data_IF_365796373027
#
_entry.id   IF_365796373027
#
_cell.length_a   1.000
_cell.length_b   1.000
_cell.length_c   1.000
_cell.angle_alpha   90.00
_cell.angle_beta   90.00
_cell.angle_gamma   90.00
#
_symmetry.space_group_name_H-M   'P 1'
#
loop_
_entity.id
_entity.type
_entity.pdbx_description
1 polymer ?
#
# COMPACT_ATOMS: atom_id res chain seq x y z
N UNK A 1 23.45 -3.89 -12.18
CA UNK A 1 23.46 -3.46 -10.82
C UNK A 1 22.69 -4.21 -10.28
N UNK A 2 23.18 -4.34 -8.64
CA UNK A 2 22.61 -5.20 -7.84
C UNK A 2 21.97 -4.30 -6.79
N UNK A 3 20.32 -3.88 -6.97
CA UNK A 3 19.56 -3.63 -6.23
C UNK A 3 18.89 -3.72 -4.60
N UNK A 4 18.85 -2.46 -3.52
CA UNK A 4 18.97 -3.46 -2.91
C UNK A 4 17.50 -2.23 -1.96
N UNK A 5 16.56 -3.37 -1.28
CA UNK A 5 16.22 -2.86 0.33
C UNK A 5 17.38 -2.64 1.12
N UNK A 6 17.21 -1.35 1.48
CA UNK A 6 18.33 -1.04 2.39
C UNK A 6 17.61 -0.72 3.97
N UNK A 7 17.30 -1.54 4.79
CA UNK A 7 17.30 -1.92 6.02
C UNK A 7 18.29 -1.18 7.23
N UNK A 8 17.78 -0.29 7.75
CA UNK A 8 18.49 0.17 8.95
C UNK A 8 18.55 -0.56 10.13
N UNK A 9 19.38 -1.64 9.54
CA UNK A 9 20.26 -2.29 11.28
C UNK A 9 20.75 -3.43 10.62
N UNK A 10 21.55 -3.98 10.88
CA UNK A 10 22.80 -4.83 10.81
C UNK A 10 22.12 -6.58 10.61
N UNK A 11 21.80 -6.82 9.80
CA UNK A 11 21.50 -7.68 8.72
C UNK A 11 22.52 -7.97 7.27
N UNK A 12 23.11 -8.90 7.70
CA UNK A 12 23.99 -9.18 6.56
C UNK A 12 23.26 -10.24 5.88
N UNK A 13 23.15 -10.17 3.99
CA UNK A 13 22.59 -10.50 3.06
C UNK A 13 22.76 -12.18 3.13
N UNK A 14 21.30 -12.47 2.90
CA UNK A 14 21.12 -13.87 1.93
C UNK A 14 20.68 -12.91 0.79
N UNK A 15 20.94 -14.39 -0.50
CA UNK A 15 20.90 -13.44 -1.57
C UNK A 15 19.70 -14.48 -2.29
N UNK A 16 18.35 -13.80 -2.43
CA UNK A 16 17.41 -14.30 -3.52
C UNK A 16 17.38 -13.81 -4.60
N UNK A 17 16.94 -14.36 -5.29
CA UNK A 17 16.93 -13.86 -7.20
C UNK A 17 15.35 -13.54 -7.40
N UNK A 18 14.65 -12.90 -7.88
CA UNK A 18 13.68 -12.40 -8.60
C UNK A 18 13.01 -12.50 -9.40
N UNK A 19 11.82 -12.60 -9.60
CA UNK A 19 10.92 -12.29 -10.39
C UNK A 19 9.93 -11.40 -9.59
N UNK A 20 9.29 -10.26 -10.32
CA UNK A 20 8.03 -9.24 -10.60
C UNK A 20 8.96 -7.73 -9.85
N UNK A 21 8.31 -7.08 -11.09
CA UNK A 21 8.17 -5.71 -11.30
C UNK A 21 8.55 -4.22 -10.16
N UNK A 22 9.10 -3.48 -10.60
CA UNK A 22 8.75 -1.84 -11.19
C UNK A 22 8.52 -1.09 -9.78
N UNK A 23 10.05 -0.25 -9.10
CA UNK A 23 9.94 0.62 -8.18
C UNK A 23 10.56 1.88 -9.02
N UNK A 24 9.58 2.84 -9.19
CA UNK A 24 9.86 4.58 -9.36
C UNK A 24 10.94 5.16 -8.61
N UNK A 25 11.28 4.80 -7.76
CA UNK A 25 12.46 5.79 -6.58
C UNK A 25 13.58 4.66 -7.13
N UNK A 26 14.61 5.11 -6.55
CA UNK A 26 16.35 4.30 -6.40
C UNK A 26 16.36 3.62 -5.72
N UNK A 27 15.61 3.74 -4.22
CA UNK A 27 15.62 3.13 -2.66
C UNK A 27 14.11 3.47 -1.99
N UNK A 28 13.79 2.54 -1.69
CA UNK A 28 12.99 2.70 -0.06
C UNK A 28 13.62 2.32 1.03
N UNK A 29 13.60 3.33 2.13
CA UNK A 29 14.26 3.03 3.65
C UNK A 29 12.67 2.58 4.72
N UNK A 30 13.24 1.57 4.69
CA UNK A 30 12.47 0.84 6.02
C UNK A 30 13.06 1.03 7.05
N UNK A 31 12.62 1.74 7.90
CA UNK A 31 12.73 2.17 9.22
C UNK A 31 11.51 1.77 10.42
N UNK A 32 12.59 -0.06 10.89
CA UNK A 32 11.45 -0.24 11.75
C UNK A 32 11.52 0.24 13.45
N UNK A 33 12.54 1.07 13.22
CA UNK A 33 11.84 2.03 14.55
C UNK A 33 11.39 3.12 14.29
N UNK A 34 10.64 3.53 13.62
CA UNK A 34 9.62 4.48 13.16
C UNK A 34 8.81 4.53 14.44
N UNK A 35 8.41 5.54 14.78
CA UNK A 35 6.79 5.62 15.36
C UNK A 35 6.01 5.84 14.87
N UNK A 36 4.58 4.35 14.89
CA UNK A 36 3.34 4.54 14.85
C UNK A 36 2.54 5.39 14.82
N UNK A 37 1.97 6.27 13.45
CA UNK A 37 1.47 7.42 13.56
C UNK A 37 0.10 7.29 14.45
N UNK A 38 -0.81 8.15 15.21
CA UNK A 38 -1.52 8.11 16.12
C UNK A 38 -3.04 7.57 15.43
N UNK A 39 -3.47 6.73 15.88
CA UNK A 39 -5.01 5.89 15.37
C UNK A 39 -6.15 6.97 15.82
N UNK A 40 -6.95 7.23 14.97
CA UNK A 40 -7.91 8.06 15.31
C UNK A 40 -9.15 7.39 14.85
N UNK A 41 -10.19 7.42 15.16
CA UNK A 41 -11.49 6.81 15.06
C UNK A 41 -11.71 7.20 13.81
N UNK A 42 -12.48 6.16 12.95
CA UNK A 42 -12.56 6.12 11.52
C UNK A 42 -11.87 5.99 10.52
N UNK A 43 -10.30 6.14 11.18
CA UNK A 43 -9.06 5.51 10.62
C UNK A 43 -9.53 4.41 9.80
N UNK A 44 -9.19 3.89 8.02
CA UNK A 44 -9.47 2.42 7.83
C UNK A 44 -7.90 1.85 7.74
N UNK A 45 -7.93 0.75 8.30
CA UNK A 45 -6.35 -0.02 8.80
C UNK A 45 -6.41 -0.89 7.45
N UNK A 46 -5.44 -0.93 6.53
CA UNK A 46 -4.45 -1.23 5.93
C UNK A 46 -3.49 -2.11 5.90
N UNK A 47 -2.89 -2.99 4.83
CA UNK A 47 -2.08 -3.53 4.90
C UNK A 47 -1.50 -4.76 3.71
N UNK A 48 0.05 -4.38 3.53
CA UNK A 48 0.28 -4.98 2.29
C UNK A 48 1.70 -5.52 2.56
N UNK A 49 2.15 -6.21 1.69
CA UNK A 49 3.48 -6.49 1.78
C UNK A 49 3.96 -5.85 0.13
N UNK A 50 4.64 -4.93 0.25
CA UNK A 50 4.86 -4.25 -1.14
C UNK A 50 6.14 -4.20 -1.63
N UNK A 51 6.92 -5.59 -1.19
CA UNK A 51 7.57 -6.04 -1.86
C UNK A 51 7.96 -7.03 -1.99
N UNK A 52 7.50 -7.99 -3.38
CA UNK A 52 7.12 -9.55 -3.68
C UNK A 52 8.79 -10.50 -3.57
N UNK A 53 8.39 -11.17 -2.75
CA UNK A 53 9.58 -12.18 -2.47
C UNK A 53 9.98 -11.49 -1.09
N UNK A 54 10.09 -10.08 -0.27
CA UNK A 54 10.52 -9.96 0.80
C UNK A 54 9.84 -10.39 1.73
N UNK A 55 9.26 -11.06 2.75
CA UNK A 55 8.98 -11.12 3.70
C UNK A 55 8.68 -10.33 4.82
N UNK A 56 8.31 -8.52 4.46
CA UNK A 56 7.82 -7.36 4.82
C UNK A 56 6.55 -6.92 4.50
N UNK A 57 6.29 -6.90 5.78
CA UNK A 57 4.70 -6.47 6.02
C UNK A 57 4.62 -4.97 6.29
N UNK A 58 3.80 -4.17 5.64
CA UNK A 58 3.48 -2.77 5.71
C UNK A 58 2.01 -2.44 6.30
N UNK A 59 1.96 -2.07 7.58
CA UNK A 59 0.59 -1.55 7.99
C UNK A 59 0.55 0.04 7.78
N UNK A 60 -0.54 0.44 6.62
CA UNK A 60 -1.34 1.86 7.06
C UNK A 60 -2.26 2.56 7.39
N UNK A 61 -2.70 3.37 7.68
CA UNK A 61 -4.40 3.66 8.43
C UNK A 61 -4.94 4.94 6.69
N UNK A 62 -5.76 4.93 6.34
CA UNK A 62 -6.42 6.37 5.07
C UNK A 62 -7.67 6.26 6.45
N UNK A 63 -6.83 7.82 6.60
CA UNK A 63 -7.87 8.60 7.61
C UNK A 63 -9.37 9.16 7.24
N UNK A 64 -10.31 9.73 8.19
CA UNK A 64 -11.69 9.79 7.45
C UNK A 64 -11.11 11.22 6.50
N UNK A 65 -9.83 12.01 6.42
CA UNK A 65 -9.96 13.35 5.49
C UNK A 65 -9.00 12.81 4.22
N UNK A 66 -8.87 11.13 3.95
CA UNK A 66 -8.06 10.58 3.26
C UNK A 66 -6.70 10.44 3.22
N UNK A 67 -6.18 11.00 4.70
CA UNK A 67 -4.33 11.66 4.55
C UNK A 67 -4.23 9.78 5.18
N UNK A 68 -3.08 9.56 5.01
CA UNK A 68 -2.26 8.35 4.63
C UNK A 68 -1.04 8.46 5.84
N UNK A 69 -1.48 7.52 6.64
CA UNK A 69 -0.38 6.96 7.80
C UNK A 69 0.29 6.18 8.15
N UNK A 70 1.44 5.83 8.40
CA UNK A 70 1.96 4.96 8.86
C UNK A 70 1.65 4.30 9.75
N UNK A 71 1.81 2.97 10.29
CA UNK A 71 1.42 2.61 11.65
C UNK A 71 2.61 1.78 11.78
N UNK A 72 3.52 0.06 11.14
CA UNK A 72 3.91 -0.34 11.09
C UNK A 72 4.57 -0.78 9.89
N UNK A 73 6.03 -1.46 10.41
CA UNK A 73 6.85 -2.47 9.40
C UNK A 73 6.81 -3.63 10.18
N UNK A 74 6.72 -4.99 9.40
CA UNK A 74 6.82 -5.61 10.49
C UNK A 74 6.94 -7.18 9.28
N UNK A 75 7.85 -7.76 9.86
CA UNK A 75 8.35 -9.14 8.87
C UNK A 75 7.37 -10.57 9.64
N UNK A 76 6.90 -10.92 7.99
CA UNK A 76 5.80 -11.89 7.92
C UNK A 76 6.03 -12.46 6.79
N UNK A 77 5.75 -13.82 6.55
CA UNK A 77 6.14 -14.97 5.46
C UNK A 77 4.61 -14.88 4.79
N UNK A 78 3.55 -14.63 5.49
CA UNK A 78 2.40 -15.05 5.11
C UNK A 78 1.99 -13.95 3.94
N UNK A 79 2.81 -12.91 3.37
CA UNK A 79 2.16 -11.38 3.34
C UNK A 79 1.60 -11.72 1.88
N UNK A 80 0.56 -10.46 1.51
CA UNK A 80 -0.03 -10.61 0.31
C UNK A 80 0.37 -9.04 -0.57
N UNK A 81 1.18 -9.32 -1.95
CA UNK A 81 1.16 -8.11 -2.42
C UNK A 81 -0.14 -6.96 -3.09
N UNK A 82 -1.31 -7.58 -2.56
CA UNK A 82 -1.96 -6.53 -2.43
C UNK A 82 -2.44 -5.96 -1.28
N UNK A 83 -3.14 -4.30 -1.50
CA UNK A 83 -3.44 -3.53 0.04
C UNK A 83 -4.99 -4.34 0.29
N UNK A 84 -4.71 -5.00 1.48
CA UNK A 84 -5.98 -5.57 2.20
C UNK A 84 -6.14 -4.67 3.30
N UNK A 85 -8.27 -5.65 4.02
CA UNK A 85 -7.90 -4.72 5.07
C UNK A 85 -8.73 -5.77 6.03
N UNK A 86 -8.98 -6.15 6.98
CA UNK A 86 -10.11 -6.58 8.14
C UNK A 86 -11.60 -5.89 7.85
N UNK A 87 -11.29 -4.95 7.33
CA UNK A 87 -13.37 -4.16 7.51
C UNK A 87 -14.59 -4.76 6.52
N UNK A 88 -14.86 -4.69 7.06
CA UNK A 88 -16.02 -4.89 5.77
C UNK A 88 -17.59 -3.90 5.88
N UNK A 89 -17.77 -3.71 4.59
CA UNK A 89 -18.74 -2.45 3.76
C UNK A 89 -20.03 -2.85 4.79
N UNK A 90 -20.50 -3.62 5.88
CA UNK A 90 -21.58 -3.63 6.85
C UNK A 90 -20.98 -2.91 8.05
N UNK A 91 -19.87 -3.07 8.76
CA UNK A 91 -18.99 -2.25 9.59
C UNK A 91 -18.15 -1.48 9.47
N UNK A 92 -17.21 -0.69 8.55
CA UNK A 92 -17.09 0.34 7.62
C UNK A 92 -17.56 0.78 6.98
N UNK A 93 -18.27 2.10 7.15
CA UNK A 93 -18.43 2.99 6.58
C UNK A 93 -17.55 4.19 5.67
N UNK A 94 -16.52 4.24 4.57
CA UNK A 94 -15.44 4.87 4.34
C UNK A 94 -16.17 6.33 3.88
N UNK A 95 -15.85 7.00 4.00
CA UNK A 95 -16.12 8.76 3.78
C UNK A 95 -15.66 8.85 2.31
N UNK A 96 -16.02 9.77 1.48
CA UNK A 96 -15.55 9.75 0.00
C UNK A 96 -14.08 10.06 0.15
N UNK A 97 -13.43 10.93 1.37
CA UNK A 97 -12.09 11.26 0.78
C UNK A 97 -10.69 9.71 1.16
N UNK A 98 -11.87 8.99 1.74
CA UNK A 98 -10.99 7.34 1.79
C UNK A 98 -11.36 6.45 0.42
N UNK A 99 -12.54 7.10 -0.19
CA UNK A 99 -12.50 6.55 -1.66
C UNK A 99 -11.65 6.98 -2.43
N UNK A 100 -11.76 8.60 -2.63
CA UNK A 100 -10.87 8.82 -3.12
C UNK A 100 -9.46 8.78 -3.31
N UNK A 101 -9.08 8.35 -2.06
CA UNK A 101 -7.57 8.42 -2.09
C UNK A 101 -7.36 6.46 -2.27
N UNK A 102 -8.37 5.67 -2.13
CA UNK A 102 -7.86 4.53 -2.66
C UNK A 102 -8.05 4.25 -4.25
N UNK A 103 -8.91 4.94 -4.88
CA UNK A 103 -8.74 5.29 -6.09
C UNK A 103 -7.83 5.85 -6.59
N UNK A 104 -7.24 6.73 -5.72
CA UNK A 104 -5.53 7.35 -6.43
C UNK A 104 -4.33 6.45 -5.99
N UNK A 105 -4.32 5.55 -5.26
CA UNK A 105 -3.79 4.61 -5.00
C UNK A 105 -3.44 3.24 -5.84
N UNK A 106 -4.72 3.06 -6.01
CA UNK A 106 -5.41 2.06 -7.35
C UNK A 106 -4.86 2.28 -8.93
N UNK A 107 -5.03 3.97 -9.25
CA UNK A 107 -4.50 4.23 -10.37
C UNK A 107 -3.41 4.68 -10.29
N UNK A 108 -2.52 4.75 -9.41
CA UNK A 108 -1.09 5.23 -9.25
C UNK A 108 -0.70 6.64 -9.19
N UNK A 109 -1.65 7.57 -9.24
CA UNK A 109 -2.05 8.85 -8.72
C UNK A 109 -1.60 9.05 -7.26
N UNK A 110 -1.46 8.18 -6.12
CA UNK A 110 -1.65 8.72 -5.16
C UNK A 110 -0.12 7.70 -4.60
N UNK A 111 0.77 7.84 -3.83
CA UNK A 111 1.95 6.86 -3.43
C UNK A 111 1.79 7.17 -2.14
N UNK A 112 2.03 5.52 -1.21
CA UNK A 112 2.32 6.23 -0.23
C UNK A 112 4.26 6.48 -0.13
N UNK A 113 4.76 7.31 0.48
CA UNK A 113 5.92 7.46 0.71
C UNK A 113 6.96 7.64 -0.89
N UNK A 114 5.91 7.35 -2.03
CA UNK A 114 6.70 6.57 -3.39
C UNK A 114 6.40 5.71 -3.90
N UNK A 115 5.97 4.83 -2.36
CA UNK A 115 5.53 3.19 -2.84
C UNK A 115 4.30 3.34 -3.67
N UNK A 116 4.43 2.37 -4.78
CA UNK A 116 3.09 2.14 -5.33
C UNK A 116 2.58 0.76 -4.97
N UNK A 117 1.63 0.99 -4.28
CA UNK A 117 0.57 -0.29 -4.03
C UNK A 117 -0.71 -0.61 -4.44
N UNK A 118 -0.97 -1.48 -4.67
CA UNK A 118 -1.77 -2.35 -5.81
C UNK A 118 -3.14 -2.87 -4.90
N UNK A 119 -4.01 -1.88 -5.03
CA UNK A 119 -4.90 -2.30 -4.05
C UNK A 119 -6.01 -3.27 -4.61
N UNK A 120 -5.83 -4.12 -3.36
CA UNK A 120 -6.72 -5.23 -2.88
C UNK A 120 -8.19 -5.68 -2.84
N UNK A 121 -8.56 -6.98 -3.08
CA UNK A 121 -10.39 -6.98 -3.25
C UNK A 121 -11.33 -6.53 -2.08
N UNK A 122 -10.77 -7.05 -0.87
CA UNK A 122 -10.87 -6.51 0.32
C UNK A 122 -11.15 -5.16 0.46
N UNK A 123 -10.49 -4.17 0.25
CA UNK A 123 -9.93 -2.41 0.39
C UNK A 123 -11.68 -2.43 -0.84
N UNK A 124 -11.24 -2.98 -1.95
CA UNK A 124 -12.21 -2.50 -2.87
C UNK A 124 -13.41 -2.28 -2.77
N UNK A 125 -13.87 -3.80 -1.83
CA UNK A 125 -14.68 -3.88 -1.39
C UNK A 125 -16.09 -2.76 0.06
N UNK A 126 -15.14 -2.12 1.10
CA UNK A 126 -15.46 -1.24 1.64
C UNK A 126 -15.14 0.34 0.82
N UNK A 127 -14.02 0.29 0.05
CA UNK A 127 -14.00 1.49 -0.83
C UNK A 127 -13.63 1.13 -2.50
N UNK A 128 -15.22 1.54 -3.26
CA UNK A 128 -15.68 1.01 -4.14
C UNK A 128 -14.76 1.72 -5.57
N UNK A 129 -14.03 1.32 -6.37
CA UNK A 129 -13.20 1.82 -7.88
C UNK A 129 -13.88 2.74 -8.48
N UNK A 130 -13.68 3.84 -8.81
CA UNK A 130 -14.12 4.58 -9.91
C UNK A 130 -12.86 4.37 -11.63
N UNK A 131 -12.76 4.01 -12.11
CA UNK A 131 -12.01 3.45 -12.96
C UNK A 131 -12.10 4.83 -14.10
N UNK A 132 -12.98 5.00 -14.38
CA UNK A 132 -13.53 5.75 -15.48
C UNK A 132 -13.19 7.47 -14.73
N UNK A 133 -13.74 7.71 -13.49
CA UNK A 133 -12.66 8.88 -12.53
C UNK A 133 -11.28 8.94 -12.84
N UNK A 134 -11.01 7.78 -12.55
CA UNK A 134 -9.33 7.97 -12.33
C UNK A 134 -8.67 8.08 -14.05
N UNK A 135 -8.76 7.38 -15.03
CA UNK A 135 -8.73 7.31 -16.51
C UNK A 135 -8.76 8.52 -16.55
N UNK A 136 -9.98 9.56 -16.40
CA UNK A 136 -9.87 11.02 -16.61
C UNK A 136 -9.29 11.87 -15.54
N UNK A 137 -8.80 11.47 -14.59
CA UNK A 137 -7.53 12.27 -13.60
C UNK A 137 -6.38 12.24 -14.70
N UNK A 138 -6.19 11.12 -14.47
CA UNK A 138 -4.93 10.18 -14.91
C UNK A 138 -4.11 10.62 -16.62
N UNK A 139 -5.04 10.46 -17.67
CA UNK A 139 -4.94 10.97 -18.74
C UNK A 139 -4.45 9.28 -19.74
N UNK A 140 -4.41 8.20 -18.41
CA UNK A 140 -4.46 7.08 -18.97
C UNK A 140 -5.09 5.81 -18.85
N UNK A 141 -4.96 4.67 -19.76
CA UNK A 141 -6.17 3.86 -19.87
C UNK A 141 -5.90 2.85 -18.38
N UNK A 142 -6.63 2.78 -17.63
CA UNK A 142 -5.97 1.78 -16.66
C UNK A 142 -6.93 0.23 -17.02
N UNK A 143 -5.92 -0.99 -17.51
CA UNK A 143 -6.42 -1.92 -17.43
C UNK A 143 -6.02 -3.08 -16.50
N UNK A 144 -7.45 -3.36 -16.28
CA UNK A 144 -8.01 -4.45 -15.11
C UNK A 144 -7.29 -5.75 -16.26
N UNK A 145 -6.09 -6.84 -15.23
CA UNK A 145 -6.24 -7.82 -15.45
C UNK A 145 -7.91 -8.54 -15.09
N UNK A 146 -8.14 -9.06 -16.25
CA UNK A 146 -9.47 -10.21 -15.86
C UNK A 146 -9.15 -11.45 -14.81
#
# INVERSE_FOLDING_TARGET
MKKLAIFKNEFESRSFKSRYQTFEGEQYIIDLDRRAEKYEVGDLICFVNPFAGYPIYLEIAISANGALKFRNWEFSEDGNTYLHTYETPDKFKATQEQIDTVNGLFSGRIRFEGLNIAVGATVQSVCPIDVEKEEKLTGEKIFLNR
#
